data_IF_939376493141
#
_entry.id   IF_939376493141
#
_cell.length_a   1.000
_cell.length_b   1.000
_cell.length_c   1.000
_cell.angle_alpha   90.00
_cell.angle_beta   90.00
_cell.angle_gamma   90.00
#
_symmetry.space_group_name_H-M   'P 1'
#
loop_
_entity.id
_entity.type
_entity.pdbx_description
1 polymer ?
#
# COMPACT_ATOMS: atom_id res chain seq x y z
N UNK A 1 4.76 18.47 -1.97
CA UNK A 1 6.02 17.69 -2.05
C UNK A 1 5.67 16.44 -2.92
N UNK A 2 6.13 16.41 -4.13
CA UNK A 2 6.08 15.56 -5.38
C UNK A 2 6.89 14.12 -4.86
N UNK A 3 5.80 12.49 -5.15
CA UNK A 3 6.47 12.05 -4.68
C UNK A 3 7.01 11.61 -6.35
N UNK A 4 8.22 10.68 -5.88
CA UNK A 4 9.23 10.67 -7.07
C UNK A 4 9.53 8.66 -7.16
N UNK A 5 10.13 8.17 -8.32
CA UNK A 5 10.81 6.79 -8.07
C UNK A 5 11.67 6.86 -6.62
N UNK A 6 12.34 7.88 -6.76
CA UNK A 6 13.06 7.80 -5.26
C UNK A 6 12.69 7.81 -3.69
N UNK A 7 11.33 8.38 -3.60
CA UNK A 7 11.15 8.35 -2.55
C UNK A 7 10.32 7.13 -1.77
N UNK A 8 10.32 7.21 -0.32
CA UNK A 8 10.06 6.18 0.55
C UNK A 8 8.73 6.10 0.96
N UNK A 9 7.98 5.53 0.41
CA UNK A 9 6.84 5.04 0.99
C UNK A 9 6.90 3.53 2.22
N UNK A 10 5.82 3.46 2.98
CA UNK A 10 5.55 2.46 3.78
C UNK A 10 4.33 1.82 3.58
N UNK A 11 4.39 0.03 3.29
CA UNK A 11 3.22 -0.42 2.84
C UNK A 11 3.53 -1.71 4.23
N UNK A 12 1.92 -1.81 4.28
CA UNK A 12 1.66 -3.08 5.22
C UNK A 12 2.00 -4.49 4.77
N UNK A 13 2.54 -5.55 4.92
CA UNK A 13 3.21 -6.80 4.83
C UNK A 13 1.67 -7.64 5.66
N UNK A 14 1.70 -8.57 4.97
CA UNK A 14 1.11 -9.95 5.20
C UNK A 14 2.07 -10.67 5.60
N UNK A 15 2.11 -11.29 6.73
CA UNK A 15 3.04 -12.83 7.01
C UNK A 15 1.87 -13.88 7.10
N UNK A 16 2.05 -14.45 6.38
CA UNK A 16 1.51 -16.04 6.62
C UNK A 16 2.30 -17.03 6.41
N UNK A 17 2.60 -17.76 7.53
CA UNK A 17 3.50 -19.23 7.54
C UNK A 17 4.53 -18.49 6.74
N UNK A 18 5.46 -18.89 6.21
CA UNK A 18 6.74 -18.57 5.50
C UNK A 18 6.65 -17.37 4.81
N UNK A 19 5.48 -16.88 3.97
CA UNK A 19 5.33 -15.91 3.08
C UNK A 19 5.55 -14.85 3.53
N UNK A 20 5.41 -14.04 2.88
CA UNK A 20 5.41 -12.16 3.16
C UNK A 20 4.80 -12.07 1.86
N UNK A 21 3.63 -10.98 1.62
CA UNK A 21 3.44 -10.24 0.61
C UNK A 21 2.59 -8.72 1.05
N UNK A 22 2.88 -8.15 0.07
CA UNK A 22 2.53 -6.51 0.51
C UNK A 22 0.87 -6.64 0.11
N UNK A 23 -0.04 -6.11 1.39
CA UNK A 23 -1.14 -6.08 0.85
C UNK A 23 -2.01 -5.09 -0.08
N UNK A 24 -3.12 -5.79 -0.62
CA UNK A 24 -3.61 -5.11 -1.39
C UNK A 24 -4.83 -4.88 -1.09
N UNK A 25 -5.73 -3.86 -1.74
CA UNK A 25 -7.47 -4.09 -1.26
C UNK A 25 -7.86 -3.61 -2.33
N UNK A 26 -9.24 -4.06 -2.48
CA UNK A 26 -10.25 -3.85 -3.49
C UNK A 26 -11.36 -2.83 -3.04
N UNK A 27 -11.42 -1.75 -4.31
CA UNK A 27 -12.67 -1.25 -4.24
C UNK A 27 -13.70 -1.48 -4.81
N UNK A 28 -14.43 -2.56 -4.11
CA UNK A 28 -15.39 -2.86 -5.26
C UNK A 28 -16.72 -2.52 -5.90
N UNK A 29 -16.93 -0.82 -5.80
CA UNK A 29 -17.70 0.03 -6.37
C UNK A 29 -17.19 0.76 -7.59
N UNK A 30 -15.84 0.71 -7.78
CA UNK A 30 -15.12 1.07 -8.70
C UNK A 30 -14.25 -0.03 -9.21
N UNK A 31 -14.09 -0.94 -9.20
CA UNK A 31 -13.61 -2.52 -9.58
C UNK A 31 -12.28 -2.13 -9.58
N UNK A 32 -11.93 -1.15 -8.74
CA UNK A 32 -10.02 -1.04 -8.93
C UNK A 32 -9.55 -2.09 -7.46
N UNK A 33 -8.14 -2.75 -8.00
CA UNK A 33 -7.57 -3.55 -6.92
C UNK A 33 -5.76 -2.40 -6.89
N UNK A 34 -5.78 -1.96 -5.78
CA UNK A 34 -4.88 -1.01 -5.07
C UNK A 34 -4.02 -1.54 -3.86
N UNK A 35 -3.11 -0.96 -3.95
CA UNK A 35 -1.83 -0.71 -3.04
C UNK A 35 -1.82 0.25 -1.96
N UNK A 36 -2.38 -0.06 -0.84
CA UNK A 36 -1.94 1.37 0.35
C UNK A 36 -1.21 1.63 0.51
N UNK A 37 -0.71 2.72 0.30
CA UNK A 37 0.78 3.69 0.70
C UNK A 37 0.67 4.65 2.03
N UNK A 38 1.45 4.70 2.27
CA UNK A 38 1.77 5.64 3.32
C UNK A 38 2.92 6.85 3.39
N UNK A 39 2.67 8.30 3.51
CA UNK A 39 4.03 8.97 3.42
C UNK A 39 4.91 8.41 4.57
N UNK A 40 4.94 7.94 6.15
CA UNK A 40 5.11 7.90 7.13
C UNK A 40 5.00 6.61 7.85
N UNK A 41 5.79 5.61 8.58
CA UNK A 41 5.80 4.59 9.26
C UNK A 41 4.62 4.98 10.71
N UNK A 42 4.24 6.38 11.25
CA UNK A 42 3.14 6.29 11.92
C UNK A 42 1.65 6.29 11.07
N UNK A 43 1.56 6.99 9.95
CA UNK A 43 1.03 6.72 9.47
C UNK A 43 0.38 5.41 8.64
N UNK A 44 0.75 4.79 8.60
CA UNK A 44 1.08 3.35 8.17
C UNK A 44 0.26 2.64 9.37
N UNK A 45 0.58 2.70 10.50
CA UNK A 45 0.43 1.70 11.92
C UNK A 45 -1.01 2.26 12.07
N UNK A 46 -1.52 3.81 12.21
CA UNK A 46 -2.75 4.28 12.65
C UNK A 46 -3.56 3.95 11.67
N UNK A 47 -3.78 3.86 9.82
CA UNK A 47 -4.29 3.39 9.16
C UNK A 47 -4.44 1.76 9.12
N UNK A 48 -3.93 1.55 9.29
CA UNK A 48 -3.86 -0.24 9.32
C UNK A 48 -4.97 -0.34 9.99
N UNK A 49 -5.02 0.24 11.12
CA UNK A 49 -6.95 -0.33 11.55
C UNK A 49 -7.85 -0.30 10.64
N UNK A 50 -8.22 0.70 9.69
CA UNK A 50 -9.31 1.12 8.40
C UNK A 50 -9.00 0.08 7.76
N UNK A 51 -8.15 -0.81 7.21
CA UNK A 51 -7.68 -1.74 5.92
C UNK A 51 -9.12 -2.98 6.73
N UNK A 52 -9.09 -3.07 5.37
CA UNK A 52 -9.85 -4.78 5.00
C UNK A 52 -8.89 -5.83 5.49
N UNK A 53 -8.48 -6.05 6.12
CA UNK A 53 -7.60 -7.07 6.93
C UNK A 53 -7.63 -8.27 7.40
N UNK A 54 -7.55 -10.09 7.16
CA UNK A 54 -7.57 -10.80 7.69
C UNK A 54 -7.49 -10.79 9.33
N UNK A 55 -8.31 -11.24 9.96
CA UNK A 55 -7.49 -11.48 11.02
C UNK A 55 -6.99 -12.69 11.70
N UNK A 56 -6.58 -13.67 11.17
CA UNK A 56 -5.69 -14.64 11.16
C UNK A 56 -4.69 -14.27 10.69
N UNK A 57 -3.68 -13.38 10.18
CA UNK A 57 -3.00 -13.02 9.69
C UNK A 57 -2.02 -11.81 10.32
N UNK A 58 -1.11 -12.04 10.19
CA UNK A 58 0.11 -11.35 10.84
C UNK A 58 0.49 -9.99 10.07
N UNK A 59 0.94 -8.63 10.53
CA UNK A 59 1.04 -7.39 9.81
C UNK A 59 2.14 -6.59 10.38
N UNK A 60 2.98 -6.44 9.46
CA UNK A 60 4.02 -5.27 9.07
C UNK A 60 3.90 -4.45 8.80
N UNK A 61 4.97 -3.23 9.15
CA UNK A 61 5.04 -2.02 8.27
C UNK A 61 5.92 -1.89 7.67
N UNK A 62 6.33 -1.97 6.31
CA UNK A 62 7.79 -1.79 5.95
C UNK A 62 7.93 -0.63 4.99
N UNK A 63 9.23 -0.13 5.00
CA UNK A 63 9.45 0.82 3.65
C UNK A 63 9.96 0.39 2.44
N UNK A 64 9.48 0.91 1.54
CA UNK A 64 9.59 0.48 0.17
C UNK A 64 9.92 1.63 -0.88
N UNK A 65 10.69 1.77 -1.92
CA UNK A 65 11.26 3.07 -2.40
C UNK A 65 10.09 2.49 -3.78
N UNK A 66 9.81 3.92 -3.83
CA UNK A 66 8.25 3.78 -5.00
C UNK A 66 8.72 3.22 -5.94
N UNK A 67 10.04 3.41 -6.42
CA UNK A 67 10.14 2.76 -7.80
C UNK A 67 10.07 1.35 -7.93
N UNK A 68 10.46 0.19 -6.70
CA UNK A 68 10.28 -1.04 -6.42
C UNK A 68 8.42 -0.99 -6.21
N UNK A 69 8.28 -0.16 -5.63
CA UNK A 69 6.38 -0.53 -5.72
C UNK A 69 5.90 -0.20 -6.68
N UNK A 70 6.48 0.65 -7.36
CA UNK A 70 5.30 1.08 -8.94
C UNK A 70 5.40 -0.63 -9.67
N UNK A 71 6.84 -0.95 -9.74
CA UNK A 71 7.08 -2.07 -10.34
C UNK A 71 5.95 -3.64 -9.96
N UNK A 72 6.20 -3.66 -8.11
CA UNK A 72 5.70 -4.74 -8.14
C UNK A 72 4.14 -4.46 -7.93
N UNK A 73 3.39 -3.22 -8.19
CA UNK A 73 1.98 -3.12 -8.49
C UNK A 73 1.59 -3.07 -9.89
N UNK A 74 2.46 -2.87 -11.02
CA UNK A 74 2.07 -3.11 -12.50
C UNK A 74 2.48 -4.45 -12.72
N UNK A 75 3.40 -5.41 -12.11
CA UNK A 75 3.13 -6.65 -12.17
C UNK A 75 1.96 -7.44 -11.83
N UNK A 76 1.03 -6.78 -10.88
CA UNK A 76 0.24 -7.49 -9.97
C UNK A 76 -1.09 -6.83 -10.79
N UNK A 77 -1.00 -6.14 -11.38
CA UNK A 77 -2.56 -5.19 -12.05
C UNK A 77 -2.86 -4.59 -10.99
N UNK A 78 -2.04 -3.61 -9.82
CA UNK A 78 -2.64 -2.77 -9.20
C UNK A 78 -1.95 -1.29 -9.04
N UNK A 79 -3.18 -0.62 -9.05
CA UNK A 79 -2.39 1.27 -8.71
C UNK A 79 -2.07 1.25 -7.18
N UNK A 80 -1.49 2.28 -7.03
CA UNK A 80 -1.03 2.84 -5.79
C UNK A 80 -1.70 3.99 -5.03
N UNK A 81 -2.47 3.95 -4.16
CA UNK A 81 -3.49 5.35 -3.44
C UNK A 81 -2.32 5.66 -1.92
N UNK A 82 -1.71 7.10 -2.17
CA UNK A 82 -1.60 7.16 -1.22
C UNK A 82 -2.46 7.82 0.13
N UNK A 83 -2.71 7.22 1.15
CA UNK A 83 -3.63 7.64 2.63
C UNK A 83 -2.90 7.64 3.21
N UNK A 84 -3.85 8.94 4.38
CA UNK A 84 -3.40 9.29 5.19
C UNK A 84 -4.08 8.60 6.48
N UNK A 85 -3.73 9.08 7.70
CA UNK A 85 -3.84 7.99 9.00
C UNK A 85 -5.32 7.83 9.25
N UNK A 86 -5.83 8.14 8.53
CA UNK A 86 -7.45 8.44 9.05
C UNK A 86 -7.75 7.15 7.45
N UNK A 87 -6.89 6.86 6.67
CA UNK A 87 -7.76 5.64 5.44
C UNK A 87 -7.86 6.69 4.47
N UNK A 88 -7.46 7.83 4.38
CA UNK A 88 -8.17 8.73 3.14
C UNK A 88 -7.19 8.43 2.01
N UNK A 89 -7.53 8.86 1.02
CA UNK A 89 -6.16 8.70 -0.59
C UNK A 89 -6.08 9.96 -0.46
N UNK A 90 -4.93 10.39 0.04
CA UNK A 90 -4.69 11.87 -0.13
C UNK A 90 -3.65 11.66 -1.64
N UNK A 91 -3.10 11.09 -2.82
CA UNK A 91 -2.01 10.81 -3.40
C UNK A 91 -2.87 9.65 -4.18
N UNK A 92 -2.83 9.36 -5.80
CA UNK A 92 -3.20 8.61 -6.16
C UNK A 92 -1.40 8.66 -7.41
N UNK A 93 -1.03 7.43 -7.37
CA UNK A 93 -0.02 7.53 -8.12
C UNK A 93 0.24 6.50 -9.82
N UNK A 94 0.02 7.27 -10.51
CA UNK A 94 -0.19 6.68 -11.84
C UNK A 94 0.15 5.39 -11.96
N UNK A 95 -0.49 4.03 -12.84
CA UNK A 95 0.50 3.25 -12.91
C UNK A 95 1.31 3.78 -14.20
N UNK A 96 2.35 3.53 -14.10
CA UNK A 96 3.44 3.61 -15.18
C UNK A 96 3.20 3.11 -16.03
N UNK A 97 3.20 4.15 -17.84
CA UNK A 97 2.91 3.29 -18.72
C UNK A 97 4.28 1.97 -19.00
#
# INVERSE_FOLDING_TARGET
MTIDASTWLYVAIQKTGNREQIVGQTDAEHAISYIPAFRSKEAAQQAIFHLHLEKKSKYEVQAIICEDLTRYAQEGGFVIFVLDEDGRVVERLPALA
#
